data_IF_015755080077
#
_entry.id   IF_015755080077
#
_cell.length_a   1.000
_cell.length_b   1.000
_cell.length_c   1.000
_cell.angle_alpha   90.00
_cell.angle_beta   90.00
_cell.angle_gamma   90.00
#
_symmetry.space_group_name_H-M   'P 1'
#
loop_
_entity.id
_entity.type
_entity.pdbx_description
1 polymer ?
#
# COMPACT_ATOMS: atom_id res chain seq x y z
N UNK A 1 6.22 3.77 39.89
CA UNK A 1 6.70 3.69 38.28
C UNK A 1 5.55 2.14 38.40
N UNK A 2 4.82 2.24 37.31
CA UNK A 2 3.75 1.43 36.83
C UNK A 2 4.01 0.91 35.24
N UNK A 3 4.05 -0.13 34.73
CA UNK A 3 4.11 -0.72 33.45
C UNK A 3 3.20 -1.37 33.09
N UNK A 4 2.65 -1.04 31.56
CA UNK A 4 1.50 -1.52 31.19
C UNK A 4 1.99 -1.81 29.26
N UNK A 5 1.45 -3.27 29.39
CA UNK A 5 1.42 -3.27 27.40
C UNK A 5 0.09 -2.28 27.11
N UNK A 6 -0.08 -2.14 25.98
CA UNK A 6 -1.00 -1.28 25.67
C UNK A 6 -0.80 -1.45 23.83
N UNK A 7 -1.79 -1.37 23.38
CA UNK A 7 -1.97 -0.89 21.73
C UNK A 7 -2.38 -2.15 20.96
N UNK A 8 -0.96 -1.99 20.25
CA UNK A 8 -1.83 -3.31 19.30
C UNK A 8 -1.36 -4.41 19.62
N UNK A 9 -0.40 -4.98 20.52
CA UNK A 9 -0.29 -6.01 21.09
C UNK A 9 -1.42 -6.97 22.07
N UNK A 10 -2.22 -5.62 22.94
CA UNK A 10 -3.41 -6.08 23.67
C UNK A 10 -4.72 -5.89 22.80
N UNK A 11 -5.14 -5.42 21.86
CA UNK A 11 -5.76 -6.08 20.60
C UNK A 11 -5.54 -6.91 19.72
N UNK A 12 -4.58 -7.46 19.22
CA UNK A 12 -4.22 -8.71 18.59
C UNK A 12 -4.01 -9.59 19.81
N UNK A 13 -3.68 -9.91 20.66
CA UNK A 13 -3.86 -10.82 21.72
C UNK A 13 -5.78 -11.24 22.05
N UNK A 14 -6.38 -9.73 22.35
CA UNK A 14 -7.55 -10.50 22.51
C UNK A 14 -8.44 -10.55 21.49
N UNK A 15 -7.79 -10.76 20.24
CA UNK A 15 -8.34 -10.99 18.93
C UNK A 15 -8.39 -12.26 18.12
N UNK A 16 -6.55 -12.85 19.36
CA UNK A 16 -6.53 -14.65 19.16
C UNK A 16 -5.46 -14.36 17.78
N UNK A 17 -5.33 -12.63 17.61
CA UNK A 17 -3.84 -13.32 16.59
C UNK A 17 -2.53 -13.17 17.05
N UNK A 18 -1.94 -12.98 16.36
CA UNK A 18 0.01 -13.21 16.40
C UNK A 18 0.18 -11.84 17.01
N UNK A 19 0.99 -11.71 18.06
CA UNK A 19 1.46 -10.63 18.63
C UNK A 19 3.13 -10.69 18.20
N UNK A 20 3.27 -9.78 17.27
CA UNK A 20 4.61 -9.62 17.09
C UNK A 20 5.57 -8.27 17.72
N UNK A 21 4.70 -7.15 17.99
CA UNK A 21 5.45 -6.28 18.45
C UNK A 21 4.95 -5.72 19.94
N UNK A 22 5.52 -5.79 21.35
CA UNK A 22 4.89 -5.28 22.11
C UNK A 22 5.25 -3.62 22.29
N UNK A 23 4.80 -3.00 22.66
CA UNK A 23 4.89 -1.27 23.60
C UNK A 23 4.25 -1.63 24.95
N UNK A 24 4.79 -0.80 25.47
CA UNK A 24 4.62 -0.51 26.85
C UNK A 24 4.66 0.98 27.43
N UNK A 25 3.38 1.22 28.30
CA UNK A 25 3.55 2.80 28.57
C UNK A 25 3.94 2.77 30.10
N UNK A 26 4.84 3.67 30.47
CA UNK A 26 5.64 3.51 31.98
C UNK A 26 4.98 4.79 32.38
N UNK A 27 3.95 4.96 33.68
CA UNK A 27 3.09 5.47 34.37
C UNK A 27 3.88 5.79 35.84
N UNK A 28 4.07 7.37 36.19
CA UNK A 28 4.63 7.44 37.34
C UNK A 28 6.29 7.27 37.61
N UNK A 29 7.25 7.73 36.35
CA UNK A 29 8.23 7.77 36.21
C UNK A 29 9.24 8.95 35.51
N UNK A 30 10.13 9.03 35.70
CA UNK A 30 10.77 10.16 35.11
C UNK A 30 12.20 9.61 34.22
N UNK A 31 12.35 10.43 33.33
CA UNK A 31 13.20 9.89 32.20
C UNK A 31 14.83 9.24 32.71
N UNK A 32 15.08 9.89 33.96
CA UNK A 32 16.24 9.64 34.32
C UNK A 32 16.20 8.45 35.77
N UNK A 33 14.97 8.40 36.15
CA UNK A 33 14.10 7.39 36.10
C UNK A 33 14.55 6.03 35.54
N UNK A 34 14.04 5.90 34.73
CA UNK A 34 14.10 4.74 33.49
C UNK A 34 15.80 4.49 33.03
N UNK A 35 16.43 5.57 33.17
CA UNK A 35 17.82 5.18 32.93
C UNK A 35 18.54 4.74 34.10
N UNK A 36 18.29 5.27 35.21
CA UNK A 36 18.37 4.32 36.49
C UNK A 36 18.47 2.78 36.66
N UNK A 37 16.99 2.81 36.02
CA UNK A 37 16.68 0.77 36.29
C UNK A 37 17.63 0.25 34.66
N UNK A 38 18.23 0.71 34.45
CA UNK A 38 18.87 0.49 33.17
C UNK A 38 18.41 0.70 31.50
N UNK A 39 17.10 0.92 31.54
CA UNK A 39 16.54 1.30 30.18
C UNK A 39 17.48 2.27 29.11
N UNK A 40 17.65 1.84 27.84
CA UNK A 40 18.40 2.96 26.99
C UNK A 40 17.45 3.88 26.24
N UNK A 41 17.51 5.44 26.83
CA UNK A 41 16.65 6.28 25.88
C UNK A 41 17.15 6.13 24.47
N UNK A 42 16.04 6.29 23.48
CA UNK A 42 15.99 6.26 22.16
C UNK A 42 15.17 7.11 21.38
N UNK A 43 15.41 8.12 20.19
CA UNK A 43 14.49 9.42 20.30
C UNK A 43 15.12 10.69 20.67
N UNK A 44 15.06 11.50 19.82
CA UNK A 44 15.37 12.88 20.08
C UNK A 44 14.50 14.04 21.10
N UNK A 45 13.31 13.38 20.18
CA UNK A 45 12.16 14.26 20.40
C UNK A 45 11.13 13.75 21.82
N UNK A 46 11.58 12.01 22.02
CA UNK A 46 10.20 11.29 22.95
C UNK A 46 11.08 10.71 23.95
N UNK A 47 10.66 10.46 25.08
CA UNK A 47 10.62 9.72 25.88
C UNK A 47 10.49 8.50 25.60
N UNK A 48 11.26 7.63 24.73
CA UNK A 48 10.88 6.28 24.68
C UNK A 48 12.14 6.02 24.69
N UNK A 49 12.25 4.63 25.82
CA UNK A 49 13.32 3.65 26.28
C UNK A 49 13.19 2.08 25.38
N UNK A 50 14.71 1.96 25.44
CA UNK A 50 14.65 0.05 24.87
C UNK A 50 14.89 -0.49 26.05
N UNK A 51 14.11 -1.76 26.29
CA UNK A 51 14.71 -2.51 27.43
C UNK A 51 15.79 -3.31 27.16
N UNK A 52 16.98 -3.33 28.34
CA UNK A 52 17.95 -3.56 28.29
C UNK A 52 18.31 -4.93 27.55
N UNK A 53 17.05 -5.74 27.94
CA UNK A 53 17.21 -7.43 27.77
C UNK A 53 16.73 -7.93 26.34
N UNK A 54 15.40 -7.22 26.61
CA UNK A 54 13.72 -7.73 25.60
C UNK A 54 14.52 -6.57 23.97
N UNK A 55 15.31 -5.87 24.74
CA UNK A 55 14.73 -4.56 23.47
C UNK A 55 12.90 -4.21 23.12
N UNK A 56 12.37 -4.68 23.94
CA UNK A 56 10.99 -3.94 23.64
C UNK A 56 10.76 -2.24 23.96
N UNK A 57 9.82 -1.60 23.59
CA UNK A 57 9.46 -0.20 23.76
C UNK A 57 9.12 0.16 25.13
N UNK A 58 9.52 0.82 25.93
CA UNK A 58 9.01 1.51 26.88
C UNK A 58 8.80 2.85 26.51
N UNK A 59 7.65 3.71 26.84
CA UNK A 59 7.15 4.92 26.39
C UNK A 59 6.83 5.12 27.87
N UNK A 60 7.02 7.05 28.59
CA UNK A 60 6.55 7.73 29.51
C UNK A 60 5.54 7.91 28.77
N UNK A 61 4.25 8.12 29.86
CA UNK A 61 3.16 8.47 29.59
C UNK A 61 2.72 9.91 29.46
N UNK A 62 2.41 10.07 28.45
CA UNK A 62 2.01 11.36 27.78
C UNK A 62 1.01 12.18 27.31
N UNK A 63 0.72 13.19 27.57
CA UNK A 63 -0.14 14.33 26.71
C UNK A 63 0.39 14.83 25.23
N UNK A 64 -0.16 15.05 24.34
CA UNK A 64 0.09 16.04 23.52
C UNK A 64 -0.41 17.06 23.08
N UNK A 65 -0.30 18.09 22.40
CA UNK A 65 -0.92 19.02 22.37
C UNK A 65 -0.52 19.94 20.73
N UNK A 66 -1.46 19.67 20.14
CA UNK A 66 -1.67 20.83 18.88
C UNK A 66 -1.10 21.91 18.86
N UNK A 67 0.09 22.94 18.56
CA UNK A 67 0.44 23.71 18.49
C UNK A 67 0.48 24.97 17.49
N UNK A 68 0.66 24.25 16.46
CA UNK A 68 0.56 24.37 14.69
C UNK A 68 0.21 23.33 14.15
N UNK A 69 -0.49 23.90 12.86
CA UNK A 69 -0.56 23.13 11.24
C UNK A 69 0.52 22.70 11.21
N UNK A 70 0.54 21.21 10.78
CA UNK A 70 1.53 20.00 10.33
C UNK A 70 2.37 19.41 11.37
N UNK A 71 3.33 18.70 10.90
CA UNK A 71 4.00 17.25 11.77
C UNK A 71 4.61 18.18 12.99
N UNK A 72 5.50 19.37 12.74
CA UNK A 72 6.54 19.95 13.72
C UNK A 72 5.51 21.11 14.77
N UNK A 73 4.18 20.76 14.74
CA UNK A 73 3.24 21.48 15.33
C UNK A 73 2.63 21.09 16.64
N UNK A 74 3.15 19.76 17.38
CA UNK A 74 3.16 19.24 18.61
C UNK A 74 3.89 19.18 19.66
N UNK A 75 3.83 19.80 20.65
CA UNK A 75 4.37 19.78 22.26
C UNK A 75 3.99 18.78 23.08
N UNK A 76 4.51 17.38 23.51
CA UNK A 76 4.59 16.58 24.17
C UNK A 76 4.91 17.28 25.55
N UNK A 77 4.51 16.34 26.65
CA UNK A 77 4.25 17.10 28.14
C UNK A 77 4.38 15.25 28.71
N UNK A 78 5.55 14.91 28.86
CA UNK A 78 5.78 13.30 29.55
C UNK A 78 6.34 14.39 31.21
N UNK A 79 4.94 13.88 32.09
CA UNK A 79 5.66 13.93 33.06
C UNK A 79 4.64 12.83 34.07
N UNK A 80 5.54 12.36 36.13
CA UNK A 80 5.27 11.30 36.34
C UNK A 80 3.61 11.40 36.58
N UNK A 81 3.14 12.80 36.74
CA UNK A 81 1.40 12.84 37.15
C UNK A 81 0.36 12.66 35.64
N UNK A 82 0.96 11.99 34.51
CA UNK A 82 0.04 12.03 33.76
C UNK A 82 -0.26 10.49 33.89
N UNK A 83 -1.51 10.23 33.95
CA UNK A 83 -2.08 9.12 34.46
C UNK A 83 -2.16 7.93 32.92
N UNK A 84 -2.64 6.95 33.23
CA UNK A 84 -2.59 5.90 32.42
C UNK A 84 -3.64 6.65 30.81
N UNK A 85 -4.65 6.62 31.86
CA UNK A 85 -6.20 7.44 31.57
C UNK A 85 -5.50 8.66 30.02
N UNK A 86 -5.02 9.64 31.06
CA UNK A 86 -5.16 10.41 30.13
C UNK A 86 -3.79 9.78 28.34
N UNK A 87 -3.04 8.78 29.13
CA UNK A 87 -2.15 8.42 27.40
C UNK A 87 -3.03 7.65 26.14
N UNK A 88 -3.99 7.03 27.18
CA UNK A 88 -4.94 6.32 26.32
C UNK A 88 -6.05 7.09 25.63
N UNK A 89 -6.22 8.46 26.31
CA UNK A 89 -6.87 9.52 25.67
C UNK A 89 -6.77 9.78 24.34
N UNK A 90 -5.47 10.28 24.29
CA UNK A 90 -4.38 10.48 22.94
C UNK A 90 -4.25 9.74 22.03
N UNK A 91 -4.59 7.97 21.85
CA UNK A 91 -4.45 7.07 20.78
C UNK A 91 -5.38 7.44 19.95
N UNK A 92 -5.08 6.83 18.03
CA UNK A 92 -6.34 6.79 17.72
C UNK A 92 -7.42 6.19 17.43
N UNK A 93 -7.37 5.08 17.94
CA UNK A 93 -8.72 4.35 18.30
C UNK A 93 -8.91 3.47 19.36
N UNK A 94 -10.30 3.48 19.99
CA UNK A 94 -10.75 2.23 21.17
C UNK A 94 -10.19 0.86 21.31
N UNK A 95 -9.95 0.68 20.35
CA UNK A 95 -9.29 -0.87 20.03
C UNK A 95 -8.21 -0.94 20.48
N UNK A 96 -7.32 0.18 20.43
CA UNK A 96 -5.77 0.22 20.55
C UNK A 96 -5.81 1.37 21.51
N UNK A 97 -6.25 1.84 22.68
CA UNK A 97 -6.68 2.17 23.85
C UNK A 97 -6.65 1.20 25.14
N UNK A 98 -6.46 0.22 24.98
CA UNK A 98 -6.82 -0.87 25.75
C UNK A 98 -5.47 -0.96 26.60
N UNK A 99 -4.85 -1.14 28.00
CA UNK A 99 -3.55 -1.42 28.73
C UNK A 99 -4.41 -3.10 29.31
N UNK A 100 -3.06 -3.65 29.36
CA UNK A 100 -3.32 -4.78 30.67
C UNK A 100 -1.57 -4.72 31.75
N UNK A 101 -2.28 -4.54 32.56
CA UNK A 101 -1.18 -4.63 33.63
C UNK A 101 -0.51 -6.06 33.74
N UNK A 102 0.72 -6.04 34.71
CA UNK A 102 1.54 -7.00 35.00
C UNK A 102 0.99 -8.52 35.52
N UNK A 103 -0.25 -7.97 35.98
CA UNK A 103 -0.69 -9.06 36.49
C UNK A 103 -2.07 -10.01 35.84
N UNK A 104 -2.08 -9.24 34.76
CA UNK A 104 -3.13 -9.42 33.52
C UNK A 104 -4.27 -9.01 33.57
N UNK A 105 -4.63 -8.19 34.30
CA UNK A 105 -6.13 -7.48 34.18
C UNK A 105 -6.26 -6.02 33.32
N UNK A 106 -7.22 -6.41 32.74
CA UNK A 106 -7.35 -5.32 31.61
C UNK A 106 -7.63 -4.04 31.73
N UNK A 107 -7.32 -2.59 31.63
CA UNK A 107 -7.82 -1.40 31.64
C UNK A 107 -8.31 -0.77 30.64
N UNK A 108 -10.03 -0.61 30.44
CA UNK A 108 -10.18 -0.13 29.17
C UNK A 108 -11.22 0.97 29.86
N UNK A 109 -10.85 2.31 29.40
CA UNK A 109 -11.42 3.71 29.80
C UNK A 109 -12.14 3.86 28.98
N UNK A 110 -11.55 3.56 27.76
CA UNK A 110 -12.66 4.00 26.43
C UNK A 110 -13.76 2.92 25.40
N UNK A 111 -13.83 1.73 26.18
CA UNK A 111 -14.54 0.69 26.26
C UNK A 111 -14.41 -0.17 24.85
N UNK A 112 -12.82 -0.19 24.22
CA UNK A 112 -12.29 -0.77 23.19
C UNK A 112 -12.57 -2.36 23.25
N UNK A 113 -12.75 -2.93 24.59
CA UNK A 113 -12.97 -4.23 24.09
C UNK A 113 -14.59 -4.70 23.59
N UNK A 114 -15.33 -3.43 23.89
CA UNK A 114 -16.83 -3.35 23.14
C UNK A 114 -16.92 -3.43 21.90
N UNK A 115 -16.02 -2.07 21.38
CA UNK A 115 -15.75 -1.91 19.99
C UNK A 115 -14.92 -3.01 19.09
N UNK A 116 -14.38 -4.03 19.94
CA UNK A 116 -13.31 -5.34 19.46
C UNK A 116 -14.32 -5.78 19.09
N UNK A 117 -15.64 -6.64 19.94
CA UNK A 117 -16.53 -7.43 20.16
C UNK A 117 -17.78 -7.20 19.04
N UNK A 118 -17.67 -5.69 19.01
CA UNK A 118 -18.46 -5.38 17.90
C UNK A 118 -18.48 -4.93 16.58
N UNK A 119 -17.26 -5.04 16.75
CA UNK A 119 -16.17 -4.69 14.94
C UNK A 119 -16.25 -3.82 14.95
N UNK A 120 -15.96 -2.26 15.59
CA UNK A 120 -16.08 -1.10 15.50
C UNK A 120 -14.93 -0.56 15.46
N UNK A 121 -14.54 1.00 14.36
CA UNK A 121 -13.52 1.15 14.24
C UNK A 121 -13.72 2.74 14.46
N UNK A 122 -13.95 3.01 15.80
CA UNK A 122 -14.24 4.50 17.07
C UNK A 122 -12.84 4.62 17.24
N UNK A 123 -12.84 6.09 16.91
CA UNK A 123 -11.32 7.28 17.34
C UNK A 123 -11.90 6.79 19.16
N UNK A 124 -10.98 7.49 19.75
CA UNK A 124 -11.38 7.97 21.56
C UNK A 124 -11.49 9.03 21.66
N UNK A 125 -10.90 10.16 21.46
CA UNK A 125 -11.32 11.42 21.70
C UNK A 125 -11.35 12.53 20.57
N UNK A 126 -11.40 13.44 21.16
CA UNK A 126 -11.59 14.78 19.95
C UNK A 126 -10.07 15.49 19.65
N UNK A 127 -9.16 14.11 20.79
CA UNK A 127 -8.05 14.64 20.26
C UNK A 127 -7.40 13.45 18.99
N UNK A 128 -8.43 13.13 18.30
CA UNK A 128 -8.27 12.50 17.35
C UNK A 128 -7.63 13.64 15.95
N UNK A 129 -8.56 14.51 15.88
CA UNK A 129 -8.15 15.65 15.37
C UNK A 129 -6.91 16.34 15.37
N UNK A 130 -5.80 16.16 15.98
CA UNK A 130 -4.69 16.89 16.28
C UNK A 130 -4.16 16.35 15.32
N UNK A 131 -4.13 14.84 15.11
CA UNK A 131 -2.97 14.57 13.86
C UNK A 131 -4.02 13.73 12.64
N UNK A 132 -4.07 14.77 11.41
CA UNK A 132 -4.72 14.20 10.42
C UNK A 132 -4.08 12.70 9.85
N UNK A 133 -2.63 12.17 10.04
CA UNK A 133 -2.29 10.98 9.90
C UNK A 133 -3.50 10.12 10.48
N UNK A 134 -4.11 10.01 11.58
CA UNK A 134 -5.37 9.27 12.17
C UNK A 134 -6.04 8.78 11.20
N UNK A 135 -6.87 9.87 9.87
CA UNK A 135 -7.30 9.64 9.04
C UNK A 135 -7.14 8.42 7.97
N UNK A 136 -5.72 8.48 7.61
CA UNK A 136 -4.66 7.18 7.02
C UNK A 136 -4.51 6.08 8.22
N UNK A 137 -4.40 6.13 8.87
CA UNK A 137 -4.53 4.90 10.25
C UNK A 137 -5.87 4.28 10.16
N UNK A 138 -6.79 4.91 10.19
CA UNK A 138 -8.23 3.85 10.20
C UNK A 138 -8.63 3.43 9.12
N UNK A 139 -8.60 4.60 7.77
CA UNK A 139 -8.51 3.59 6.57
C UNK A 139 -7.71 2.38 6.47
N UNK A 140 -6.16 2.01 6.83
CA UNK A 140 -5.37 1.10 6.88
C UNK A 140 -6.42 -0.43 8.13
N UNK A 141 -6.70 0.12 9.19
CA UNK A 141 -6.87 -0.57 10.09
C UNK A 141 -8.52 -1.00 9.47
N UNK A 142 -9.39 -0.37 8.39
CA UNK A 142 -10.44 -1.07 7.62
C UNK A 142 -9.89 -1.90 7.06
N UNK A 143 -8.70 -1.93 6.27
CA UNK A 143 -8.00 -2.51 5.81
C UNK A 143 -7.33 -3.97 6.06
N UNK A 144 -7.26 -4.21 7.35
CA UNK A 144 -6.27 -4.92 8.29
C UNK A 144 -7.55 -5.69 8.60
N UNK A 145 -8.91 -5.18 9.15
CA UNK A 145 -9.65 -5.79 9.66
C UNK A 145 -10.75 -5.94 8.65
N UNK A 146 -11.06 -6.76 7.79
CA UNK A 146 -12.18 -6.48 6.91
C UNK A 146 -13.75 -6.70 7.18
N UNK A 147 -13.67 -7.24 8.48
CA UNK A 147 -15.13 -7.09 8.65
C UNK A 147 -15.31 -6.06 10.19
N UNK A 148 -14.85 -5.17 9.97
CA UNK A 148 -14.63 -3.96 10.93
C UNK A 148 -15.19 -2.55 10.50
N UNK A 149 -16.53 -2.32 10.88
CA UNK A 149 -17.33 -0.87 10.10
C UNK A 149 -16.57 -0.10 10.80
N UNK A 150 -16.19 1.27 9.79
CA UNK A 150 -16.35 2.34 10.35
C UNK A 150 -17.68 2.96 11.25
N UNK A 151 -17.16 3.84 13.25
CA UNK A 151 -18.09 3.83 13.68
C UNK A 151 -18.81 5.86 12.79
N UNK A 152 -20.75 5.98 12.44
CA UNK A 152 -20.93 7.08 12.09
C UNK A 152 -20.04 8.31 12.50
N UNK A 153 -19.69 8.65 13.80
CA UNK A 153 -18.82 9.83 14.79
C UNK A 153 -17.63 9.52 14.06
N UNK A 154 -17.01 8.51 14.04
CA UNK A 154 -15.62 8.59 13.79
C UNK A 154 -15.58 9.51 12.17
N UNK A 155 -16.36 8.91 11.11
CA UNK A 155 -16.47 9.29 9.58
C UNK A 155 -16.68 10.43 9.49
N UNK A 156 -17.60 11.20 10.59
CA UNK A 156 -18.21 12.54 10.62
C UNK A 156 -17.03 13.01 11.07
N UNK A 157 -15.85 13.07 12.13
CA UNK A 157 -15.05 13.62 12.35
C UNK A 157 -13.91 13.38 11.59
N UNK A 158 -13.59 12.72 10.82
CA UNK A 158 -12.98 12.52 9.68
C UNK A 158 -13.07 13.39 8.25
N UNK A 159 -14.30 13.46 8.20
CA UNK A 159 -15.12 14.67 7.03
C UNK A 159 -14.76 16.14 7.67
N UNK A 160 -14.92 16.25 8.92
CA UNK A 160 -14.91 17.54 8.85
C UNK A 160 -13.38 18.10 9.10
N UNK A 161 -12.10 17.13 9.49
CA UNK A 161 -10.85 17.16 9.14
C UNK A 161 -10.15 17.73 7.82
N UNK A 162 -11.13 16.34 6.97
CA UNK A 162 -10.66 17.28 5.45
C UNK A 162 -11.32 18.51 4.91
N UNK A 163 -12.78 18.84 5.53
CA UNK A 163 -13.29 19.75 5.45
C UNK A 163 -12.63 21.04 5.99
N UNK A 164 -12.13 20.95 6.40
CA UNK A 164 -10.83 21.75 7.48
C UNK A 164 -9.67 21.82 6.96
N UNK A 165 -9.19 21.25 5.65
CA UNK A 165 -7.65 21.17 5.26
C UNK A 165 -6.40 20.61 5.60
N UNK A 166 -7.22 19.95 6.98
CA UNK A 166 -6.01 19.18 7.65
C UNK A 166 -5.22 17.95 7.24
N UNK A 167 -5.94 17.81 6.19
CA UNK A 167 -5.15 16.61 5.69
C UNK A 167 -4.59 16.98 4.35
N UNK A 168 -4.23 18.18 3.99
CA UNK A 168 -3.78 19.16 2.82
C UNK A 168 -2.29 19.37 3.54
N UNK A 169 -2.10 19.67 4.45
CA UNK A 169 -0.47 19.19 5.33
C UNK A 169 0.20 17.95 5.87
N UNK A 170 -0.46 16.63 4.98
CA UNK A 170 0.37 15.48 5.40
C UNK A 170 1.82 15.39 4.70
N UNK A 171 2.49 15.11 5.18
CA UNK A 171 3.81 14.78 5.01
C UNK A 171 4.01 13.68 4.09
N UNK A 172 4.65 13.52 2.77
CA UNK A 172 4.55 12.34 1.85
C UNK A 172 5.06 11.33 2.35
N UNK A 173 6.25 11.20 3.29
CA UNK A 173 6.78 10.15 3.81
C UNK A 173 5.67 9.70 5.14
N UNK A 174 5.09 10.25 5.18
CA UNK A 174 3.80 9.79 6.31
C UNK A 174 2.89 9.33 5.75
N UNK A 175 2.43 9.96 4.65
CA UNK A 175 1.32 9.54 3.41
C UNK A 175 1.83 8.17 2.92
N UNK A 176 3.17 8.06 2.40
CA UNK A 176 3.55 7.12 1.78
C UNK A 176 3.80 5.51 3.11
N UNK A 177 3.64 6.07 3.84
CA UNK A 177 4.21 4.73 4.93
C UNK A 177 2.59 3.75 5.11
N UNK A 178 2.14 5.28 5.14
CA UNK A 178 0.39 4.44 5.71
C UNK A 178 0.01 3.56 4.41
N UNK A 179 0.17 4.26 3.68
CA UNK A 179 -0.63 3.92 2.31
C UNK A 179 0.36 2.53 1.89
N UNK A 180 1.25 2.05 2.05
CA UNK A 180 2.47 1.02 1.56
C UNK A 180 1.77 0.09 2.76
N UNK A 181 1.39 0.21 3.87
CA UNK A 181 1.17 -0.55 5.08
C UNK A 181 -0.20 -1.01 4.42
N UNK A 182 -0.98 0.04 4.08
CA UNK A 182 -2.33 -0.77 3.62
C UNK A 182 -2.53 -1.32 2.41
N UNK A 183 -1.74 -1.54 0.99
CA UNK A 183 -1.56 -2.10 0.56
C UNK A 183 -0.97 -3.16 0.86
N UNK A 184 -0.40 -3.59 2.13
CA UNK A 184 -0.31 -5.23 2.26
C UNK A 184 -1.03 -5.86 3.31
N UNK A 185 -2.58 -5.05 3.46
CA UNK A 185 -3.13 -5.45 4.47
C UNK A 185 -4.44 -6.11 3.86
N UNK A 186 -4.80 -7.05 4.19
CA UNK A 186 -5.89 -8.30 3.71
C UNK A 186 -6.98 -7.79 3.23
N UNK A 187 -7.54 -7.05 3.19
CA UNK A 187 -8.41 -5.71 1.89
C UNK A 187 -7.58 -4.73 1.60
N UNK A 188 -6.89 -4.91 0.62
CA UNK A 188 -6.27 -3.47 0.38
C UNK A 188 -7.65 -2.13 0.29
N UNK A 189 -8.38 -3.11 -1.24
CA UNK A 189 -9.28 -1.38 -1.41
C UNK A 189 -10.02 -1.26 -0.56
N UNK A 190 -10.71 -1.36 0.93
CA UNK A 190 -10.88 -1.28 2.00
C UNK A 190 -10.18 0.40 2.47
N UNK A 191 -9.03 0.65 2.39
CA UNK A 191 -8.69 1.13 2.86
C UNK A 191 -8.90 2.85 1.55
N UNK A 192 -9.04 2.68 0.31
CA UNK A 192 -9.28 3.88 -0.26
C UNK A 192 -10.94 3.91 -0.63
N UNK A 193 -11.63 2.57 0.00
CA UNK A 193 -13.01 3.43 0.41
C UNK A 193 -13.00 3.85 1.55
N UNK A 194 -12.36 3.57 2.47
CA UNK A 194 -12.67 4.85 3.40
C UNK A 194 -12.21 5.80 3.29
N UNK A 195 -11.05 5.88 2.65
CA UNK A 195 -10.35 7.64 2.64
C UNK A 195 -11.51 8.25 1.78
N UNK A 196 -12.44 7.27 0.37
CA UNK A 196 -13.27 7.99 -0.28
C UNK A 196 -14.78 8.60 0.23
N UNK A 197 -15.30 7.45 0.85
CA UNK A 197 -16.47 7.73 2.28
C UNK A 197 -15.90 8.97 2.85
N UNK A 198 -14.84 9.53 3.24
CA UNK A 198 -14.37 10.48 4.25
C UNK A 198 -13.72 12.03 3.19
N UNK A 199 -13.81 11.92 1.92
CA UNK A 199 -13.52 12.49 1.13
C UNK A 199 -11.92 13.07 0.81
N UNK A 200 -11.18 12.09 1.67
CA UNK A 200 -9.95 12.83 2.00
C UNK A 200 -8.89 11.73 0.76
N UNK A 201 -9.61 10.87 -0.13
CA UNK A 201 -9.10 10.19 -1.35
C UNK A 201 -9.13 11.38 -2.47
N UNK A 202 -10.15 11.99 -2.70
CA UNK A 202 -9.73 13.10 -3.57
C UNK A 202 -8.88 14.23 -3.36
N UNK A 203 -8.17 14.54 -1.98
CA UNK A 203 -7.10 15.45 -1.50
C UNK A 203 -5.57 14.41 -1.43
N UNK A 204 -5.95 13.71 -1.01
CA UNK A 204 -4.51 12.80 -1.04
C UNK A 204 -4.32 11.78 -2.46
N UNK A 205 -5.04 11.62 -2.72
CA UNK A 205 -4.55 10.45 -4.01
C UNK A 205 -5.69 10.84 -5.49
N UNK A 206 -5.87 12.24 -5.83
CA UNK A 206 -7.05 12.67 -6.84
C UNK A 206 -6.57 11.57 -8.05
N UNK A 207 -5.68 11.17 -8.50
CA UNK A 207 -5.54 10.39 -9.24
C UNK A 207 -5.92 8.92 -9.34
N UNK A 208 -6.42 8.29 -8.20
CA UNK A 208 -6.85 7.09 -8.13
C UNK A 208 -8.56 7.79 -7.83
N UNK A 209 -8.86 8.47 -6.98
CA UNK A 209 -10.47 9.01 -6.84
C UNK A 209 -10.95 9.30 -8.06
N UNK A 210 -10.22 9.84 -8.99
CA UNK A 210 -11.32 10.19 -10.32
C UNK A 210 -11.45 9.00 -11.53
N UNK A 211 -10.84 7.82 -10.57
CA UNK A 211 -11.39 6.64 -11.88
C UNK A 211 -12.53 6.27 -11.60
N UNK A 212 -13.39 6.69 -10.29
CA UNK A 212 -14.32 6.35 -9.79
C UNK A 212 -15.61 7.26 -10.75
N UNK A 213 -16.51 6.25 -11.35
CA UNK A 213 -17.54 6.75 -12.17
C UNK A 213 -16.76 6.76 -13.72
N UNK A 214 -15.89 6.41 -14.32
CA UNK A 214 -15.28 6.21 -15.61
C UNK A 214 -15.25 4.75 -15.57
N UNK A 215 -16.75 4.88 -16.93
CA UNK A 215 -16.96 3.83 -17.60
C UNK A 215 -16.24 2.76 -18.59
N UNK A 216 -16.10 1.68 -18.41
CA UNK A 216 -15.42 1.11 -19.15
C UNK A 216 -16.36 -0.07 -20.08
N UNK A 217 -15.60 -1.04 -20.97
CA UNK A 217 -16.59 -1.52 -22.18
C UNK A 217 -16.94 -3.11 -20.90
N UNK A 218 -18.38 -3.42 -20.80
CA UNK A 218 -18.97 -4.36 -20.08
C UNK A 218 -18.37 -5.74 -20.86
N UNK A 219 -18.19 -5.76 -22.04
CA UNK A 219 -17.37 -7.01 -22.65
C UNK A 219 -16.27 -7.52 -22.14
N UNK A 220 -15.41 -6.83 -21.77
CA UNK A 220 -14.20 -7.14 -20.98
C UNK A 220 -14.09 -6.76 -19.40
N UNK A 221 -14.65 -5.65 -19.30
CA UNK A 221 -14.81 -5.75 -17.45
C UNK A 221 -16.11 -5.50 -17.46
N UNK A 222 -16.74 -6.55 -16.53
CA UNK A 222 -18.18 -7.13 -16.35
C UNK A 222 -19.08 -5.82 -15.12
N UNK A 223 -17.90 -5.16 -14.29
CA UNK A 223 -17.91 -4.28 -13.24
C UNK A 223 -18.11 -2.99 -13.95
N UNK A 224 -17.74 -2.63 -14.70
CA UNK A 224 -17.80 -1.33 -15.39
C UNK A 224 -17.11 0.14 -15.43
N UNK A 225 -17.19 -0.02 -14.62
CA UNK A 225 -17.02 0.93 -13.52
C UNK A 225 -15.05 1.01 -12.98
N UNK A 226 -14.30 2.05 -13.38
CA UNK A 226 -12.50 1.41 -13.51
C UNK A 226 -11.90 1.72 -12.12
N UNK A 227 -12.84 2.73 -11.37
CA UNK A 227 -12.60 2.48 -10.25
C UNK A 227 -12.53 1.46 -9.38
N UNK A 228 -13.52 0.91 -9.48
CA UNK A 228 -13.99 -0.21 -8.85
C UNK A 228 -13.69 -1.40 -9.25
N UNK A 229 -13.19 -1.65 -10.57
CA UNK A 229 -12.28 -2.56 -11.46
C UNK A 229 -10.94 -2.63 -10.31
N UNK A 230 -10.23 -1.29 -10.32
CA UNK A 230 -8.97 -0.95 -9.74
C UNK A 230 -9.35 -1.21 -8.21
N UNK A 231 -10.16 -1.27 -7.24
CA UNK A 231 -9.92 -1.86 -6.26
C UNK A 231 -10.30 -3.55 -5.90
N UNK A 232 -10.81 -4.17 -7.07
CA UNK A 232 -10.71 -5.63 -7.46
C UNK A 232 -9.52 -5.88 -7.17
N UNK A 233 -9.10 -5.63 -8.64
CA UNK A 233 -7.79 -5.84 -8.99
C UNK A 233 -6.43 -5.55 -7.52
N UNK A 234 -6.69 -4.62 -6.77
CA UNK A 234 -5.63 -4.56 -5.71
C UNK A 234 -5.81 -5.63 -4.69
N UNK A 235 -7.37 -5.89 -4.20
CA UNK A 235 -8.08 -7.21 -3.69
C UNK A 235 -6.72 -8.71 -4.17
N UNK A 236 -7.05 -8.30 -5.05
CA UNK A 236 -6.55 -9.74 -6.04
C UNK A 236 -4.85 -9.47 -5.33
N UNK A 237 -4.23 -8.80 -5.39
CA UNK A 237 -2.82 -8.72 -5.30
C UNK A 237 -2.65 -9.92 -3.89
N UNK A 238 -3.72 -8.87 -2.74
CA UNK A 238 -3.64 -9.83 -1.65
C UNK A 238 -3.45 -11.19 -1.56
N UNK A 239 -4.53 -11.44 -2.40
CA UNK A 239 -5.53 -13.09 -2.29
C UNK A 239 -3.91 -13.95 -2.83
N UNK A 240 -3.41 -13.40 -4.36
CA UNK A 240 -2.02 -14.15 -4.62
C UNK A 240 -0.64 -13.67 -3.79
N UNK A 241 -0.94 -13.28 -2.65
CA UNK A 241 0.17 -13.08 -1.39
C UNK A 241 1.34 -12.05 -2.43
N UNK A 242 0.70 -11.26 -3.29
CA UNK A 242 1.79 -10.15 -4.07
C UNK A 242 2.99 -9.07 -3.16
N UNK A 243 3.89 -8.79 -3.50
CA UNK A 243 5.13 -7.66 -3.17
C UNK A 243 4.55 -6.07 -3.34
N UNK A 244 4.52 -5.50 -2.09
CA UNK A 244 4.43 -4.09 -2.25
C UNK A 244 4.59 -3.32 -3.13
N UNK A 245 5.41 -3.57 -4.63
CA UNK A 245 5.76 -3.02 -5.40
C UNK A 245 4.80 -3.41 -6.75
N UNK A 246 4.18 -4.97 -7.06
CA UNK A 246 3.35 -5.28 -7.62
C UNK A 246 2.05 -4.82 -7.29
N UNK A 247 1.56 -5.01 -5.74
CA UNK A 247 0.32 -4.45 -5.56
C UNK A 247 0.43 -2.67 -5.65
N UNK A 248 1.07 -1.78 -5.47
CA UNK A 248 1.39 -0.08 -5.83
C UNK A 248 1.08 -0.04 -7.61
N UNK A 249 2.17 -1.42 -8.26
CA UNK A 249 1.79 -1.26 -9.41
C UNK A 249 0.33 -1.77 -10.33
N UNK A 250 -0.48 -2.69 -9.64
CA UNK A 250 -1.89 -3.21 -9.80
C UNK A 250 -2.94 -1.70 -9.59
N UNK A 251 -2.59 -0.98 -8.57
CA UNK A 251 -3.38 0.26 -8.17
C UNK A 251 -3.10 1.48 -8.94
N UNK A 252 -1.75 1.43 -9.92
CA UNK A 252 -1.71 2.86 -10.79
C UNK A 252 -1.68 2.36 -12.28
N UNK A 253 -2.15 1.52 -12.39
CA UNK A 253 -1.74 0.89 -13.96
C UNK A 253 -2.59 1.71 -15.16
N UNK A 254 -3.78 1.91 -14.75
CA UNK A 254 -5.03 2.28 -15.80
C UNK A 254 -5.20 4.10 -14.84
N UNK A 255 -4.12 4.84 -14.49
CA UNK A 255 -4.89 6.01 -13.94
C UNK A 255 -4.73 6.59 -15.17
N UNK A 256 -4.29 6.48 -16.74
CA UNK A 256 -4.73 7.54 -17.59
C UNK A 256 -6.16 6.89 -18.04
N UNK A 257 -6.66 6.20 -17.72
CA UNK A 257 -8.56 5.96 -18.14
C UNK A 257 -9.40 7.21 -17.82
N UNK A 258 -9.08 7.86 -16.14
CA UNK A 258 -9.89 8.79 -15.74
C UNK A 258 -9.65 10.10 -16.74
N UNK A 259 -8.48 10.47 -17.60
CA UNK A 259 -7.93 11.32 -18.61
C UNK A 259 -8.59 11.00 -19.97
N UNK A 260 -9.82 10.05 -20.43
CA UNK A 260 -9.88 9.64 -21.74
C UNK A 260 -11.07 10.84 -22.15
N UNK A 261 -11.05 11.46 -23.10
CA UNK A 261 -12.06 12.59 -23.01
C UNK A 261 -13.49 11.68 -23.55
N UNK A 262 -14.64 12.17 -22.87
CA UNK A 262 -15.96 11.64 -23.07
C UNK A 262 -16.45 11.30 -24.13
N UNK A 263 -16.15 11.79 -25.67
CA UNK A 263 -16.70 11.47 -26.64
C UNK A 263 -15.95 10.13 -27.23
N UNK A 264 -14.79 9.39 -26.50
CA UNK A 264 -14.24 8.01 -26.70
C UNK A 264 -14.61 6.88 -25.80
N UNK A 265 -15.10 7.30 -24.71
CA UNK A 265 -15.65 6.16 -23.93
C UNK A 265 -16.96 5.57 -24.58
N UNK A 266 -17.00 4.52 -24.04
CA UNK A 266 -16.20 3.71 -22.85
C UNK A 266 -14.93 3.05 -23.62
N UNK A 267 -14.13 3.72 -24.58
CA UNK A 267 -12.79 3.20 -24.88
C UNK A 267 -11.76 3.75 -24.40
N UNK A 268 -10.49 3.28 -23.99
CA UNK A 268 -9.66 3.94 -23.35
C UNK A 268 -8.43 3.92 -24.95
N UNK A 269 -8.49 4.18 -25.32
CA UNK A 269 -7.61 4.53 -26.53
C UNK A 269 -6.19 5.08 -26.21
N UNK A 270 -4.91 4.30 -26.11
CA UNK A 270 -3.92 5.09 -25.83
C UNK A 270 -3.54 5.43 -23.90
N UNK A 271 -4.67 5.17 -23.62
CA UNK A 271 -4.53 5.42 -21.44
C UNK A 271 -2.92 4.67 -21.38
N UNK A 272 -2.08 3.65 -21.83
CA UNK A 272 -1.44 3.57 -21.32
C UNK A 272 -0.42 4.77 -20.87
N UNK A 273 -0.39 5.41 -22.01
CA UNK A 273 1.14 6.84 -22.09
C UNK A 273 0.54 7.21 -21.22
N UNK A 274 -0.79 7.88 -21.17
CA UNK A 274 -1.35 8.58 -19.79
C UNK A 274 -1.45 8.36 -18.63
N UNK A 275 -1.88 6.74 -18.50
CA UNK A 275 -1.04 6.03 -16.89
C UNK A 275 0.31 7.04 -16.88
N UNK A 276 1.56 6.27 -17.55
CA UNK A 276 2.87 6.74 -17.73
C UNK A 276 3.29 8.33 -17.17
N UNK A 277 2.25 9.43 -17.82
CA UNK A 277 2.16 10.50 -17.51
C UNK A 277 1.68 11.17 -16.30
N UNK A 278 0.92 10.05 -16.00
CA UNK A 278 0.12 10.64 -14.42
C UNK A 278 0.98 9.66 -13.24
N UNK A 279 1.47 8.87 -13.45
CA UNK A 279 2.18 8.18 -12.37
C UNK A 279 3.68 8.34 -12.00
N UNK A 280 4.37 9.81 -13.12
CA UNK A 280 5.49 10.08 -12.70
C UNK A 280 5.70 10.98 -11.24
N UNK A 281 4.90 12.55 -12.00
CA UNK A 281 4.21 13.30 -10.56
C UNK A 281 3.72 12.82 -9.47
N UNK A 282 3.30 11.60 -9.67
CA UNK A 282 2.15 10.98 -8.53
C UNK A 282 3.31 10.53 -7.46
N UNK A 283 4.47 9.53 -8.04
CA UNK A 283 5.55 9.21 -7.42
C UNK A 283 6.39 10.26 -7.03
N UNK A 284 6.74 10.75 -7.28
CA UNK A 284 7.36 12.33 -7.01
C UNK A 284 6.88 13.04 -5.72
N UNK A 285 5.49 13.22 -6.02
CA UNK A 285 4.92 14.10 -5.09
C UNK A 285 4.53 13.12 -3.13
N UNK A 286 4.59 11.92 -3.54
CA UNK A 286 4.25 10.94 -2.65
C UNK A 286 5.81 10.06 -2.13
N UNK A 287 6.73 10.67 -2.81
CA UNK A 287 8.47 9.80 -2.71
C UNK A 287 8.40 8.24 -2.68
N UNK A 288 7.50 7.83 -3.64
CA UNK A 288 7.50 6.44 -3.63
C UNK A 288 9.03 5.78 -4.14
N UNK A 289 9.32 4.74 -3.34
CA UNK A 289 10.76 4.23 -3.55
C UNK A 289 10.82 3.86 -4.93
N UNK A 290 11.74 3.68 -5.75
CA UNK A 290 12.35 3.57 -6.96
C UNK A 290 11.53 1.56 -7.95
N UNK A 291 11.88 1.03 -6.71
CA UNK A 291 11.54 -0.46 -6.76
C UNK A 291 10.06 -0.39 -7.33
N UNK A 292 8.98 0.38 -6.52
CA UNK A 292 7.99 0.70 -6.71
C UNK A 292 7.50 1.26 -7.81
N UNK A 293 7.80 2.66 -8.45
CA UNK A 293 7.74 3.53 -9.48
C UNK A 293 8.21 2.76 -10.68
N UNK A 294 8.87 1.65 -10.74
CA UNK A 294 9.67 1.28 -12.05
C UNK A 294 8.77 0.24 -12.41
N UNK A 295 8.45 -0.81 -11.43
CA UNK A 295 7.41 -1.72 -11.58
C UNK A 295 6.37 -1.69 -12.10
N UNK A 296 5.62 -0.57 -11.31
CA UNK A 296 4.88 0.66 -12.21
C UNK A 296 4.32 0.77 -13.32
N UNK A 297 5.81 1.73 -13.76
CA UNK A 297 5.97 2.37 -15.09
C UNK A 297 6.00 1.08 -16.13
N UNK A 298 6.72 -0.15 -15.94
CA UNK A 298 6.06 -1.06 -16.42
C UNK A 298 5.23 -1.96 -16.92
N UNK A 299 4.29 -1.80 -15.99
CA UNK A 299 3.10 -2.43 -15.84
C UNK A 299 2.05 -1.75 -16.50
N UNK A 300 2.02 -0.43 -16.13
CA UNK A 300 1.10 0.61 -16.97
C UNK A 300 1.51 0.58 -18.22
N UNK A 301 3.00 0.48 -18.79
CA UNK A 301 3.01 0.90 -20.04
C UNK A 301 3.08 -0.75 -21.22
N UNK A 302 2.86 -1.55 -20.69
CA UNK A 302 3.46 -3.12 -20.93
C UNK A 302 1.77 -3.70 -20.71
N UNK A 303 0.73 -3.81 -19.66
CA UNK A 303 -0.11 -4.23 -19.49
C UNK A 303 -0.94 -5.12 -20.41
N UNK A 304 -1.24 -4.12 -21.47
CA UNK A 304 -2.10 -4.14 -22.90
C UNK A 304 -1.93 -5.15 -23.77
N UNK A 305 -0.39 -5.31 -24.33
CA UNK A 305 0.46 -6.33 -24.40
C UNK A 305 0.43 -7.44 -24.34
N UNK A 306 0.76 -7.75 -22.87
CA UNK A 306 0.97 -8.39 -21.82
C UNK A 306 -0.47 -9.51 -22.04
N UNK A 307 -1.89 -8.78 -21.83
CA UNK A 307 -3.15 -9.33 -22.21
C UNK A 307 -2.90 -10.13 -23.51
N UNK A 308 -2.20 -9.25 -24.61
CA UNK A 308 -3.08 -9.89 -26.03
C UNK A 308 -1.53 -10.81 -26.59
N UNK A 309 -0.74 -11.76 -25.67
CA UNK A 309 0.29 -12.15 -26.16
C UNK A 309 0.40 -13.32 -26.90
N UNK A 310 -0.90 -13.54 -27.17
CA UNK A 310 -1.49 -14.55 -28.42
C UNK A 310 -1.60 -14.43 -29.75
N UNK A 311 -1.76 -12.61 -29.79
CA UNK A 311 -1.89 -11.84 -31.05
C UNK A 311 -0.87 -10.86 -31.49
N UNK A 312 0.13 -11.03 -30.81
CA UNK A 312 1.54 -10.25 -30.76
C UNK A 312 2.31 -10.87 -32.17
N UNK A 313 2.82 -9.93 -32.75
CA UNK A 313 3.60 -10.40 -33.58
C UNK A 313 4.94 -10.83 -32.41
N UNK A 314 5.78 -11.60 -33.20
CA UNK A 314 7.00 -12.49 -32.36
C UNK A 314 8.23 -11.22 -31.98
N UNK A 315 8.05 -10.34 -32.67
CA UNK A 315 9.44 -9.02 -32.95
C UNK A 315 8.39 -8.02 -31.78
N UNK A 316 7.51 -7.98 -31.50
CA UNK A 316 7.03 -7.30 -30.51
C UNK A 316 7.05 -8.00 -28.86
N UNK A 317 6.84 -9.49 -28.54
CA UNK A 317 6.44 -9.92 -27.92
C UNK A 317 8.30 -10.03 -27.24
N UNK A 318 9.19 -9.91 -28.06
CA UNK A 318 10.75 -10.01 -28.50
C UNK A 318 10.91 -8.66 -27.54
N UNK A 319 10.66 -7.47 -27.82
CA UNK A 319 10.55 -5.95 -27.56
C UNK A 319 9.82 -6.01 -25.98
N UNK A 320 8.96 -6.66 -26.10
CA UNK A 320 8.29 -5.97 -24.21
C UNK A 320 9.42 -6.74 -23.52
N UNK A 321 9.62 -8.22 -23.90
CA UNK A 321 10.82 -8.95 -22.93
C UNK A 321 11.81 -7.89 -22.89
N UNK A 322 12.54 -7.30 -23.75
CA UNK A 322 13.73 -6.45 -23.72
C UNK A 322 13.48 -5.05 -23.02
N UNK A 323 12.67 -4.45 -23.19
CA UNK A 323 12.14 -3.16 -22.20
C UNK A 323 12.08 -3.84 -20.99
N UNK A 324 11.01 -4.59 -20.60
CA UNK A 324 10.99 -5.22 -19.36
C UNK A 324 12.21 -5.56 -18.53
N UNK A 325 13.41 -5.31 -19.39
CA UNK A 325 14.61 -5.97 -18.93
C UNK A 325 14.60 -7.62 -18.01
N UNK A 326 14.18 -7.98 -18.89
CA UNK A 326 13.31 -9.66 -18.64
C UNK A 326 14.75 -10.87 -19.17
N UNK A 327 15.45 -10.15 -19.76
CA UNK A 327 16.66 -11.08 -20.37
C UNK A 327 17.67 -10.98 -18.75
N UNK A 328 17.43 -9.92 -18.33
CA UNK A 328 18.63 -9.71 -17.22
C UNK A 328 18.39 -9.63 -15.73
N UNK A 329 16.62 -9.51 -15.59
CA UNK A 329 15.99 -9.23 -14.26
C UNK A 329 14.90 -10.54 -15.14
N UNK A 330 15.00 -11.82 -15.09
CA UNK A 330 13.51 -12.31 -15.25
C UNK A 330 12.87 -12.15 -14.26
N UNK A 331 12.96 -12.22 -12.82
CA UNK A 331 11.82 -11.87 -11.11
C UNK A 331 11.07 -11.04 -11.82
N UNK A 332 11.74 -9.45 -12.53
CA UNK A 332 11.02 -8.70 -12.29
C UNK A 332 9.71 -8.89 -13.49
N UNK A 333 10.55 -9.27 -14.47
CA UNK A 333 9.46 -9.88 -15.68
C UNK A 333 8.26 -10.62 -15.02
N UNK A 334 8.73 -11.69 -14.47
CA UNK A 334 7.48 -12.67 -13.86
C UNK A 334 6.79 -11.58 -12.86
N UNK A 335 7.20 -10.61 -12.12
CA UNK A 335 6.08 -9.60 -11.43
C UNK A 335 5.36 -9.02 -12.03
N UNK A 336 5.65 -8.07 -13.18
CA UNK A 336 5.35 -7.53 -14.19
C UNK A 336 3.74 -8.74 -14.80
N UNK A 337 4.78 -10.11 -14.80
CA UNK A 337 3.28 -11.13 -15.23
C UNK A 337 1.98 -11.01 -14.49
N UNK A 338 2.56 -11.53 -13.15
CA UNK A 338 1.82 -11.77 -11.90
C UNK A 338 0.50 -10.55 -11.50
N UNK A 339 1.22 -9.56 -11.81
CA UNK A 339 0.66 -8.36 -11.58
C UNK A 339 -0.58 -8.14 -12.48
N UNK A 340 -0.54 -8.21 -14.20
CA UNK A 340 -1.31 -8.41 -15.38
C UNK A 340 -1.92 -9.62 -14.83
N UNK A 341 -1.46 -10.51 -14.14
CA UNK A 341 -3.04 -11.70 -14.14
C UNK A 341 -3.57 -11.29 -13.07
N UNK A 342 -3.23 -10.32 -11.80
CA UNK A 342 -4.36 -9.64 -11.03
C UNK A 342 -5.21 -8.84 -11.56
N UNK A 343 -4.94 -7.84 -12.73
CA UNK A 343 -5.65 -6.99 -13.68
C UNK A 343 -7.01 -7.79 -14.22
N UNK A 344 -6.42 -8.76 -14.85
CA UNK A 344 -7.23 -9.76 -15.38
C UNK A 344 -8.32 -10.62 -14.66
N UNK A 345 -7.72 -11.12 -13.71
CA UNK A 345 -8.46 -11.89 -12.51
C UNK A 345 -9.12 -11.26 -11.43
N UNK A 346 -9.01 -9.94 -11.27
CA UNK A 346 -9.64 -8.86 -10.75
C UNK A 346 -11.15 -8.09 -11.49
N UNK A 347 -11.72 -9.05 -12.52
CA UNK A 347 -12.45 -8.53 -13.26
C UNK A 347 -13.69 -9.25 -12.45
N UNK A 348 -15.04 -8.71 -12.43
CA UNK A 348 -16.39 -9.41 -11.61
C UNK A 348 -16.53 -10.87 -12.87
N UNK A 349 -16.51 -11.95 -11.72
CA UNK A 349 -16.52 -13.25 -12.18
C UNK A 349 -15.49 -14.13 -12.33
N UNK A 350 -14.04 -13.43 -12.60
CA UNK A 350 -12.64 -13.81 -13.53
C UNK A 350 -11.95 -14.09 -12.58
N UNK A 351 -11.99 -14.03 -11.11
CA UNK A 351 -11.15 -14.61 -10.41
C UNK A 351 -10.46 -15.95 -10.16
N UNK A 352 -11.33 -17.18 -10.42
CA UNK A 352 -10.98 -18.34 -10.49
C UNK A 352 -10.56 -18.56 -11.81
N UNK A 353 -10.53 -17.76 -12.89
CA UNK A 353 -10.15 -17.98 -14.30
C UNK A 353 -8.84 -18.52 -14.70
N UNK A 354 -8.23 -18.99 -15.89
CA UNK A 354 -7.24 -19.55 -16.20
C UNK A 354 -6.38 -18.28 -17.12
N UNK A 355 -5.21 -17.69 -16.76
CA UNK A 355 -4.59 -16.84 -17.20
C UNK A 355 -3.32 -17.18 -18.36
N UNK A 356 -3.58 -17.95 -19.21
CA UNK A 356 -2.38 -18.68 -20.10
C UNK A 356 -1.33 -17.84 -20.46
N UNK A 357 -1.76 -16.15 -20.86
CA UNK A 357 -0.60 -15.66 -21.04
C UNK A 357 0.57 -15.38 -20.48
N UNK A 358 0.96 -15.87 -18.72
CA UNK A 358 1.59 -16.04 -18.51
C UNK A 358 2.64 -16.99 -18.64
N UNK A 359 1.96 -18.34 -18.72
CA UNK A 359 3.05 -19.31 -19.52
C UNK A 359 3.45 -18.83 -20.87
N UNK A 360 2.72 -18.34 -21.61
CA UNK A 360 3.55 -17.98 -23.25
C UNK A 360 3.98 -17.37 -22.76
N UNK A 361 4.05 -16.00 -22.27
CA UNK A 361 5.13 -15.15 -21.86
C UNK A 361 6.46 -15.57 -21.07
N UNK A 362 6.55 -16.56 -20.45
CA UNK A 362 7.72 -17.46 -19.90
C UNK A 362 8.01 -18.65 -21.52
N UNK A 363 7.53 -18.79 -21.81
CA UNK A 363 8.02 -20.07 -22.67
C UNK A 363 8.64 -18.93 -23.68
N UNK A 364 8.08 -18.22 -23.84
CA UNK A 364 9.06 -16.88 -25.11
C UNK A 364 9.95 -16.36 -24.27
N UNK A 365 10.11 -16.11 -23.33
CA UNK A 365 11.41 -15.74 -22.43
C UNK A 365 12.53 -16.60 -22.26
N UNK A 366 11.83 -18.18 -22.17
CA UNK A 366 12.51 -18.91 -21.93
C UNK A 366 13.75 -19.44 -23.35
N UNK A 367 13.22 -19.43 -24.91
CA UNK A 367 13.61 -19.33 -25.68
C UNK A 367 14.15 -18.45 -26.12
N UNK A 368 14.19 -17.32 -25.56
CA UNK A 368 14.99 -15.78 -25.91
C UNK A 368 16.25 -16.00 -25.19
N UNK A 369 16.07 -16.04 -23.80
CA UNK A 369 17.79 -16.67 -23.15
C UNK A 369 18.13 -17.81 -23.58
N UNK A 370 17.50 -18.83 -24.57
CA UNK A 370 18.77 -19.78 -24.91
C UNK A 370 19.37 -19.63 -26.52
N UNK A 371 19.61 -18.39 -26.58
CA UNK A 371 20.04 -17.99 -27.58
C UNK A 371 21.07 -17.47 -26.85
N UNK A 372 22.53 -18.27 -27.71
CA UNK A 372 23.87 -18.25 -27.18
C UNK A 372 24.18 -16.55 -28.49
N UNK A 373 24.85 -15.38 -27.40
CA UNK A 373 25.06 -13.98 -27.90
C UNK A 373 25.79 -13.65 -27.87
N UNK A 374 27.58 -14.60 -27.38
CA UNK A 374 28.51 -14.90 -27.77
C UNK A 374 28.82 -15.56 -29.01
N UNK A 375 28.24 -17.00 -29.33
CA UNK A 375 28.84 -17.61 -30.54
C UNK A 375 27.71 -16.46 -32.07
N UNK A 376 26.73 -15.98 -31.54
CA UNK A 376 26.27 -14.86 -33.04
C UNK A 376 27.55 -13.49 -32.95
N UNK A 377 28.02 -12.92 -31.96
CA UNK A 377 28.90 -12.56 -31.66
C UNK A 377 29.95 -12.39 -32.33
N UNK A 378 30.65 -14.02 -32.13
CA UNK A 378 31.86 -14.36 -32.50
C UNK A 378 31.58 -14.42 -34.81
N UNK A 379 30.32 -14.93 -34.76
CA UNK A 379 30.35 -14.98 -36.08
C UNK A 379 29.86 -13.82 -37.01
N UNK A 380 29.94 -12.90 -35.94
CA UNK A 380 29.38 -10.92 -37.16
C UNK A 380 30.73 -10.66 -37.39
N UNK A 381 31.15 -10.46 -38.30
CA UNK A 381 32.16 -10.05 -39.23
C UNK A 381 32.19 -8.04 -38.50
N UNK A 382 30.92 -7.69 -38.69
CA UNK A 382 31.24 -6.36 -38.65
C UNK A 382 30.07 -6.01 -36.92
N UNK A 383 31.00 -5.65 -35.88
CA UNK A 383 30.06 -5.82 -34.44
C UNK A 383 29.28 -4.92 -34.49
N UNK A 384 28.93 -3.37 -35.64
CA UNK A 384 27.68 -2.81 -35.59
C UNK A 384 26.55 -3.62 -35.98
N UNK A 385 26.66 -5.01 -36.23
CA UNK A 385 25.35 -5.55 -37.13
C UNK A 385 25.01 -6.70 -35.56
N UNK A 386 25.67 -7.07 -34.47
CA UNK A 386 25.85 -7.27 -33.59
C UNK A 386 23.87 -7.54 -32.97
N UNK A 387 23.72 -6.10 -32.45
CA UNK A 387 22.22 -6.10 -32.08
C UNK A 387 21.58 -6.63 -32.83
N UNK A 388 21.37 -5.92 -34.56
CA UNK A 388 20.40 -7.09 -35.03
C UNK A 388 20.60 -8.26 -35.69
N UNK A 389 22.05 -8.76 -35.48
CA UNK A 389 21.43 -9.99 -35.38
C UNK A 389 20.71 -11.13 -33.78
N UNK A 390 21.52 -10.67 -32.97
CA UNK A 390 20.76 -10.66 -31.84
C UNK A 390 19.11 -10.62 -31.72
N UNK A 391 18.86 -9.30 -31.92
CA UNK A 391 17.29 -9.27 -32.27
C UNK A 391 15.99 -10.34 -33.16
N UNK A 392 17.00 -10.15 -34.54
CA UNK A 392 16.54 -11.57 -35.79
C UNK A 392 17.10 -12.93 -34.61
N UNK A 393 17.86 -13.26 -34.14
CA UNK A 393 17.56 -14.88 -33.73
C UNK A 393 16.71 -15.04 -32.92
N UNK A 394 16.01 -13.56 -31.73
CA UNK A 394 15.10 -14.03 -30.81
C UNK A 394 14.24 -13.71 -31.19
N UNK A 395 13.64 -13.08 -32.13
CA UNK A 395 12.68 -12.79 -33.06
C UNK A 395 12.18 -14.31 -33.66
N UNK A 396 13.24 -15.46 -34.07
CA UNK A 396 12.98 -16.77 -34.99
C UNK A 396 12.64 -17.49 -33.78
N UNK A 397 13.17 -17.60 -32.53
CA UNK A 397 12.76 -18.05 -31.49
C UNK A 397 11.80 -18.34 -31.29
N UNK A 398 11.47 -17.33 -31.14
CA UNK A 398 10.15 -16.94 -30.28
C UNK A 398 8.98 -17.21 -31.62
N UNK A 399 9.03 -17.03 -32.97
CA UNK A 399 8.08 -17.51 -34.10
C UNK A 399 8.54 -19.18 -34.24
N UNK A 400 9.31 -19.84 -32.93
CA UNK A 400 9.19 -21.44 -33.69
C UNK A 400 8.12 -21.97 -32.75
N UNK A 401 8.00 -20.76 -31.24
CA UNK A 401 7.05 -21.43 -30.10
C UNK A 401 5.67 -21.74 -30.99
N UNK A 402 5.08 -22.34 -30.25
CA UNK A 402 3.39 -23.12 -30.88
C UNK A 402 2.93 -22.47 -29.91
N UNK A 403 2.12 -21.26 -30.40
CA UNK A 403 0.85 -20.70 -29.66
C UNK A 403 -0.51 -21.01 -29.30
#
# INVERSE_FOLDING_TARGET
MQIFAVGGAVRDELLGLPVVDRDYVVVGATPEEMVAAGFRPVGKDFPVFLHPQTHEEYALARTERKTAPGYHGFVFHASPEVSLEQDLARRDLTINAIAKAGDGSLIDPYHGIRDLDARVLRHVSPAFAEDPVRVLRVARFAARFQDFALAPETLALMRAMVDNGEVDHLVAERVWQELAKGLMEARPSRLFESLRSCGALARILPEIDALFGVPQRADFHPEVDTGVHTMMVVDMTARLDLALAQRFAALTHDLGKAATPPDVLPRHTGHEALSVALLGPLCDRLRVPSDCRDLALLVATFHGDIHRAAELRPSTMVRVIERCDGLRRPERFAQVLSTCECDYRGRLGFSERAYPQTALWQRALAAVRAIDAGAIARACSDPAQIPLRLHEARVAAVKALER
#
